data_IF_210668425615
#
_entry.id   IF_210668425615
#
_cell.length_a   1.000
_cell.length_b   1.000
_cell.length_c   1.000
_cell.angle_alpha   90.00
_cell.angle_beta   90.00
_cell.angle_gamma   90.00
#
_symmetry.space_group_name_H-M   'P 1'
#
loop_
_entity.id
_entity.type
_entity.pdbx_description
1 polymer ?
#
# COMPACT_ATOMS: atom_id res chain seq x y z
N UNK A 1 42.65 -63.00 -21.61
CA UNK A 1 41.86 -62.61 -22.60
C UNK A 1 40.90 -61.23 -21.43
N UNK A 2 40.96 -60.11 -21.12
CA UNK A 2 40.46 -59.53 -19.97
C UNK A 2 38.90 -58.69 -21.15
N UNK A 3 38.10 -58.22 -20.56
CA UNK A 3 36.90 -57.50 -21.02
C UNK A 3 36.69 -56.25 -20.01
N UNK A 4 36.80 -54.89 -20.56
CA UNK A 4 36.76 -53.81 -19.86
C UNK A 4 34.95 -53.69 -19.15
N UNK A 5 35.02 -53.41 -17.87
CA UNK A 5 33.91 -53.20 -17.62
C UNK A 5 33.43 -51.54 -17.73
N UNK A 6 32.29 -51.17 -17.48
CA UNK A 6 31.20 -50.30 -18.33
C UNK A 6 31.25 -49.35 -16.79
N UNK A 7 32.18 -48.11 -17.05
CA UNK A 7 31.82 -47.36 -15.64
C UNK A 7 29.85 -46.12 -16.47
N UNK A 8 29.26 -46.39 -15.14
CA UNK A 8 28.07 -45.49 -15.65
C UNK A 8 28.73 -44.30 -14.88
N UNK A 9 28.30 -43.24 -16.10
CA UNK A 9 28.19 -41.91 -15.17
C UNK A 9 26.67 -41.47 -14.91
N UNK A 10 26.58 -41.40 -13.61
CA UNK A 10 25.27 -40.75 -12.89
C UNK A 10 25.36 -39.51 -13.27
N UNK A 11 24.49 -39.13 -14.49
CA UNK A 11 23.87 -37.65 -14.36
C UNK A 11 23.39 -36.40 -12.99
N UNK A 12 24.53 -35.69 -13.18
CA UNK A 12 23.47 -35.27 -11.82
C UNK A 12 22.64 -33.88 -11.97
N UNK A 13 20.96 -34.34 -11.62
CA UNK A 13 20.19 -33.64 -12.01
C UNK A 13 20.47 -32.56 -11.34
N UNK A 14 20.65 -30.92 -12.16
CA UNK A 14 20.53 -29.73 -11.49
C UNK A 14 19.61 -29.56 -11.35
N UNK A 15 18.99 -29.23 -10.44
CA UNK A 15 17.80 -28.76 -9.39
C UNK A 15 17.73 -27.14 -10.12
N UNK A 16 16.74 -26.67 -10.45
CA UNK A 16 16.53 -25.49 -11.45
C UNK A 16 16.28 -24.53 -10.08
N UNK A 17 16.72 -23.89 -9.21
CA UNK A 17 16.46 -22.84 -8.40
C UNK A 17 15.49 -22.17 -8.74
N UNK A 18 14.13 -22.15 -8.41
CA UNK A 18 13.03 -21.17 -8.47
C UNK A 18 13.58 -19.52 -8.44
N UNK A 19 13.41 -18.83 -8.96
CA UNK A 19 13.44 -17.70 -8.58
C UNK A 19 12.17 -16.92 -8.64
N UNK A 20 11.35 -16.92 -7.48
CA UNK A 20 9.97 -16.57 -7.49
C UNK A 20 10.21 -15.00 -7.29
N UNK A 21 11.13 -14.39 -6.44
CA UNK A 21 10.74 -12.14 -6.08
C UNK A 21 11.14 -11.64 -6.88
N UNK A 22 11.96 -11.96 -7.67
CA UNK A 22 12.30 -10.80 -8.98
C UNK A 22 11.27 -10.61 -10.05
N UNK A 23 10.87 -11.71 -10.43
CA UNK A 23 9.97 -11.58 -11.89
C UNK A 23 9.04 -10.93 -11.64
N UNK A 24 7.94 -10.81 -10.55
CA UNK A 24 7.27 -10.00 -10.07
C UNK A 24 7.20 -9.14 -10.19
N UNK A 25 8.50 -7.77 -9.57
CA UNK A 25 8.46 -6.53 -9.51
C UNK A 25 8.77 -6.06 -10.77
N UNK A 26 8.90 -6.67 -11.74
CA UNK A 26 8.94 -5.68 -13.25
C UNK A 26 7.49 -5.84 -13.58
N UNK A 27 6.95 -5.82 -13.14
CA UNK A 27 5.16 -5.75 -14.29
C UNK A 27 4.17 -5.60 -12.65
N UNK A 28 4.56 -4.60 -11.84
CA UNK A 28 4.13 -3.84 -10.46
C UNK A 28 4.02 -2.67 -10.61
N UNK A 29 3.00 -2.00 -10.71
CA UNK A 29 3.17 -0.61 -9.75
C UNK A 29 2.84 -0.15 -8.40
N UNK A 30 3.76 0.56 -8.11
CA UNK A 30 3.90 1.28 -6.69
C UNK A 30 2.76 2.12 -5.89
N UNK A 31 2.70 2.03 -4.48
CA UNK A 31 1.84 2.59 -3.77
C UNK A 31 3.04 3.20 -2.64
N UNK A 32 3.02 4.34 -2.06
CA UNK A 32 3.80 4.45 -0.18
C UNK A 32 2.82 4.68 0.50
N UNK A 33 3.24 4.20 1.41
CA UNK A 33 2.97 4.70 3.26
C UNK A 33 3.68 5.26 3.84
N UNK A 34 3.47 5.82 4.96
CA UNK A 34 4.07 6.38 5.69
C UNK A 34 3.35 6.05 7.17
N UNK A 35 3.93 5.09 8.34
CA UNK A 35 3.02 5.16 9.41
C UNK A 35 4.02 5.14 10.05
N UNK A 36 3.74 5.10 11.80
CA UNK A 36 4.13 4.92 12.77
C UNK A 36 5.01 3.47 12.98
N UNK A 37 6.25 3.76 12.90
CA UNK A 37 7.41 2.35 12.94
C UNK A 37 7.33 1.55 14.20
N UNK A 38 6.47 2.26 15.62
CA UNK A 38 6.40 1.62 16.69
C UNK A 38 4.86 0.48 16.38
N UNK A 39 4.60 0.41 15.35
CA UNK A 39 3.32 -0.61 14.86
C UNK A 39 3.99 -1.40 13.78
N UNK A 40 3.30 -2.36 13.30
CA UNK A 40 2.99 -3.07 11.62
C UNK A 40 2.78 -1.85 11.02
N UNK A 41 3.84 -1.26 9.80
CA UNK A 41 3.35 -0.30 9.05
C UNK A 41 2.66 -0.85 8.25
N UNK A 42 2.28 -1.85 7.97
CA UNK A 42 1.55 -2.54 6.78
C UNK A 42 0.27 -3.04 6.73
N UNK A 43 -0.38 -2.76 8.46
CA UNK A 43 -1.37 -2.95 9.15
C UNK A 43 -2.85 -2.17 8.85
N UNK A 44 -3.69 -2.93 8.95
CA UNK A 44 -5.33 -1.74 8.57
C UNK A 44 -5.38 -1.62 10.15
N UNK A 45 -4.52 -1.86 11.21
CA UNK A 45 -5.14 -1.98 12.57
C UNK A 45 -6.20 -0.57 12.93
N UNK A 46 -4.79 0.65 12.53
CA UNK A 46 -5.74 1.73 13.19
C UNK A 46 -6.39 2.16 12.27
N UNK A 47 -6.88 2.09 10.80
CA UNK A 47 -8.33 2.35 10.45
C UNK A 47 -9.13 1.92 11.11
N UNK A 48 -9.00 0.42 11.08
CA UNK A 48 -9.98 -0.13 11.65
C UNK A 48 -10.51 0.16 12.86
N UNK A 49 -10.03 1.01 13.81
CA UNK A 49 -9.81 1.39 15.25
C UNK A 49 -10.63 2.47 14.96
N UNK A 50 -10.14 3.25 14.53
CA UNK A 50 -11.04 4.89 14.53
C UNK A 50 -11.75 5.34 13.32
N UNK A 51 -11.50 4.54 12.40
CA UNK A 51 -12.01 5.00 10.67
C UNK A 51 -11.02 5.59 9.91
N UNK A 52 -11.25 5.88 9.31
CA UNK A 52 -10.91 7.04 8.20
C UNK A 52 -11.70 7.74 7.52
N UNK A 53 -11.73 8.68 6.40
CA UNK A 53 -12.17 9.15 5.40
C UNK A 53 -12.93 7.64 4.46
N UNK A 54 -12.70 6.91 4.05
CA UNK A 54 -12.66 5.74 3.12
C UNK A 54 -13.34 4.73 4.02
N UNK A 55 -13.36 4.65 5.84
CA UNK A 55 -13.54 3.34 6.08
C UNK A 55 -14.44 3.93 7.25
N UNK A 56 -15.48 3.37 7.68
CA UNK A 56 -16.01 3.11 9.58
C UNK A 56 -15.07 2.35 10.54
N UNK A 57 -15.38 2.98 11.84
CA UNK A 57 -14.66 1.89 12.12
C UNK A 57 -14.93 0.50 12.10
N UNK A 58 -14.29 -0.53 12.66
CA UNK A 58 -14.52 -2.10 12.23
C UNK A 58 -14.28 -2.51 11.33
N UNK A 59 -13.77 -1.75 9.85
CA UNK A 59 -13.61 -2.06 8.49
C UNK A 59 -12.25 -1.66 8.67
N UNK A 60 -11.56 -2.88 7.89
CA UNK A 60 -10.22 -3.32 7.61
C UNK A 60 -9.62 -2.39 6.09
N UNK A 61 -8.72 -1.06 6.07
CA UNK A 61 -8.44 -0.50 5.10
C UNK A 61 -7.12 0.05 5.26
N UNK A 62 -5.93 -0.71 4.58
CA UNK A 62 -4.59 0.18 4.60
C UNK A 62 -4.85 1.04 3.41
N UNK A 63 -3.88 2.61 4.17
CA UNK A 63 -4.11 3.39 3.28
C UNK A 63 -2.87 3.86 2.75
N UNK A 64 -2.81 4.61 1.65
CA UNK A 64 -1.16 4.62 0.80
C UNK A 64 -1.14 5.36 0.14
N UNK A 65 -1.11 6.32 -0.70
CA UNK A 65 -0.60 7.10 -1.83
C UNK A 65 0.26 6.79 -3.20
N UNK A 66 -0.27 7.30 -4.51
CA UNK A 66 0.34 6.86 -5.58
C UNK A 66 1.88 7.36 -5.49
N UNK A 67 2.96 8.69 -4.53
CA UNK A 67 3.98 9.22 -4.31
C UNK A 67 4.21 8.77 -3.02
N UNK A 68 5.71 8.98 -3.28
CA UNK A 68 5.88 9.53 -1.58
C UNK A 68 6.02 10.76 -1.57
N UNK A 69 5.84 11.79 -1.81
CA UNK A 69 5.67 12.89 -1.73
C UNK A 69 4.22 13.48 -1.04
N UNK A 70 3.39 12.26 -2.21
CA UNK A 70 1.55 12.37 -1.31
C UNK A 70 1.60 11.74 0.17
N UNK A 71 2.53 10.82 0.09
CA UNK A 71 2.65 9.81 1.46
C UNK A 71 3.20 10.99 2.76
N UNK A 72 4.08 11.69 2.00
CA UNK A 72 4.75 12.42 3.04
C UNK A 72 3.19 13.58 3.54
N UNK A 73 3.06 13.98 2.23
CA UNK A 73 2.07 15.51 3.09
C UNK A 73 0.50 14.45 3.16
N UNK A 74 0.17 13.97 3.17
CA UNK A 74 -0.98 12.82 4.28
C UNK A 74 -0.63 12.66 4.96
N UNK A 75 0.57 12.30 5.68
CA UNK A 75 1.41 12.26 7.01
C UNK A 75 1.49 13.20 7.77
N UNK A 76 2.03 14.61 7.08
CA UNK A 76 1.68 15.72 7.56
C UNK A 76 0.65 16.41 8.19
N UNK A 77 -0.34 16.29 7.13
CA UNK A 77 -1.82 16.75 7.47
C UNK A 77 -2.34 16.02 8.52
N UNK A 78 -2.00 14.67 9.13
CA UNK A 78 -2.85 14.03 10.25
C UNK A 78 -1.67 14.15 11.33
N UNK A 79 -0.21 14.81 11.33
CA UNK A 79 0.25 14.43 12.41
C UNK A 79 0.17 15.98 13.00
N UNK A 80 -0.48 16.77 12.03
CA UNK A 80 -1.00 18.48 12.44
C UNK A 80 0.61 19.13 12.55
N UNK A 81 0.48 20.36 11.59
CA UNK A 81 1.37 21.50 11.06
C UNK A 81 2.38 21.91 12.15
N UNK A 82 3.50 21.38 11.72
CA UNK A 82 4.69 22.10 12.97
C UNK A 82 5.33 20.60 13.92
N UNK A 83 4.66 19.70 13.77
CA UNK A 83 5.62 18.49 14.64
C UNK A 83 5.88 17.76 13.79
N UNK A 84 7.29 17.18 14.31
CA UNK A 84 8.12 16.02 13.12
C UNK A 84 7.98 15.07 13.56
N UNK A 85 7.20 14.43 12.51
CA UNK A 85 6.66 12.26 12.71
C UNK A 85 8.15 11.66 13.07
N UNK A 86 9.04 11.37 14.47
CA UNK A 86 10.23 10.57 14.26
C UNK A 86 10.71 9.63 14.35
N UNK A 87 9.03 9.00 14.63
CA UNK A 87 9.03 7.42 14.63
C UNK A 87 8.69 6.75 13.43
N UNK A 88 8.22 7.49 12.29
CA UNK A 88 7.55 7.22 11.20
C UNK A 88 8.68 6.69 10.39
N UNK A 89 8.01 5.82 9.71
CA UNK A 89 9.22 4.32 8.52
C UNK A 89 7.84 4.88 7.46
N UNK A 90 8.33 4.98 6.36
CA UNK A 90 7.94 5.00 4.82
C UNK A 90 8.00 3.65 4.18
N UNK A 91 6.84 2.97 3.78
CA UNK A 91 7.02 1.35 3.31
C UNK A 91 6.55 1.75 1.56
N UNK A 92 7.63 1.10 0.81
CA UNK A 92 6.99 1.09 -0.36
C UNK A 92 6.06 -0.39 -0.92
N UNK A 93 5.28 -0.09 -1.39
CA UNK A 93 4.09 -1.49 -1.89
C UNK A 93 4.40 -1.45 -3.10
N UNK A 94 4.73 -2.78 -3.33
CA UNK A 94 4.61 -3.30 -4.99
C UNK A 94 3.05 -3.55 -5.29
N UNK A 95 2.29 -3.48 -6.34
CA UNK A 95 0.90 -4.03 -6.40
C UNK A 95 0.97 -4.87 -8.25
N UNK A 96 0.58 -5.99 -8.00
CA UNK A 96 1.10 -6.76 -9.08
C UNK A 96 -0.16 -6.26 -10.13
N UNK A 97 0.24 -6.52 -11.42
CA UNK A 97 -0.68 -6.12 -12.71
C UNK A 97 -1.99 -7.26 -12.41
N UNK A 98 -2.06 -8.47 -12.02
CA UNK A 98 -3.30 -9.26 -12.00
C UNK A 98 -4.16 -8.71 -10.99
N UNK A 99 -3.90 -7.91 -9.87
CA UNK A 99 -4.52 -7.18 -8.75
C UNK A 99 -5.65 -6.74 -9.27
N UNK A 100 -7.16 -6.75 -9.19
CA UNK A 100 -7.86 -5.94 -9.36
C UNK A 100 -7.91 -4.43 -8.50
N UNK A 101 -8.55 -3.33 -9.31
CA UNK A 101 -7.93 -2.29 -9.19
C UNK A 101 -9.63 -1.28 -9.86
N UNK A 102 -10.08 -0.47 -8.75
CA UNK A 102 -11.00 0.49 -9.05
C UNK A 102 -10.20 1.69 -8.94
N UNK A 103 -10.74 2.71 -10.14
CA UNK A 103 -10.03 4.01 -10.30
C UNK A 103 -11.14 4.98 -10.19
N UNK A 104 -11.11 6.39 -9.22
CA UNK A 104 -12.21 7.56 -9.33
C UNK A 104 -11.43 8.67 -9.53
N UNK A 105 -12.40 9.29 -10.57
CA UNK A 105 -11.74 10.78 -10.33
C UNK A 105 -12.87 11.70 -9.72
N UNK A 106 -13.21 13.08 -9.41
CA UNK A 106 -14.04 13.88 -8.83
C UNK A 106 -15.15 13.56 -9.08
N UNK A 107 -15.39 13.49 -11.05
CA UNK A 107 -16.44 13.31 -11.45
C UNK A 107 -17.32 12.12 -10.92
N UNK A 108 -16.84 11.19 -11.03
CA UNK A 108 -16.78 9.40 -10.83
C UNK A 108 -17.20 9.16 -9.26
N UNK A 109 -16.92 9.98 -8.08
CA UNK A 109 -17.27 9.70 -6.81
C UNK A 109 -18.48 10.46 -6.18
N UNK A 110 -18.98 10.42 -5.16
CA UNK A 110 -20.35 11.04 -5.19
C UNK A 110 -20.29 12.25 -4.15
N UNK A 111 -21.25 13.06 -5.05
CA UNK A 111 -20.89 14.24 -4.45
C UNK A 111 -20.86 14.66 -3.26
N UNK A 112 -19.87 15.54 -2.59
CA UNK A 112 -19.47 15.47 -1.00
C UNK A 112 -18.50 14.52 -0.63
N UNK A 113 -17.61 13.65 -1.17
CA UNK A 113 -16.80 13.17 -1.13
C UNK A 113 -15.67 13.32 -0.20
N UNK A 114 -15.44 14.51 -0.52
CA UNK A 114 -14.25 15.47 0.36
C UNK A 114 -14.85 16.74 1.11
N UNK A 115 -16.21 16.44 1.68
CA UNK A 115 -16.37 17.06 2.84
C UNK A 115 -15.58 16.56 4.39
N UNK A 116 -15.48 17.68 5.15
CA UNK A 116 -15.17 17.38 6.20
C UNK A 116 -15.73 16.72 7.16
N UNK A 117 -17.33 16.29 7.43
CA UNK A 117 -17.91 15.38 7.61
C UNK A 117 -18.11 13.65 7.29
N UNK A 118 -17.02 13.40 6.29
CA UNK A 118 -16.77 12.13 6.07
C UNK A 118 -17.95 11.59 5.63
N UNK A 119 -19.10 11.65 5.84
CA UNK A 119 -20.25 10.59 5.54
C UNK A 119 -20.15 10.13 4.08
N UNK A 120 -20.24 10.66 2.97
CA UNK A 120 -20.40 10.65 1.77
C UNK A 120 -19.12 9.25 1.74
N UNK A 121 -18.23 10.20 1.76
CA UNK A 121 -17.39 8.99 1.76
C UNK A 121 -17.14 7.78 2.24
N UNK A 122 -16.91 7.81 3.68
CA UNK A 122 -17.53 6.87 4.46
C UNK A 122 -18.19 5.52 3.98
N UNK A 123 -19.64 5.99 3.62
CA UNK A 123 -20.70 5.10 3.05
C UNK A 123 -20.00 4.35 1.31
N UNK A 124 -19.11 5.14 0.48
CA UNK A 124 -19.10 4.66 -0.86
C UNK A 124 -17.80 4.25 -0.02
N UNK A 125 -16.74 4.16 0.28
CA UNK A 125 -15.70 3.42 1.06
C UNK A 125 -15.88 2.08 1.79
N UNK A 126 -17.27 2.08 2.84
CA UNK A 126 -17.63 1.24 3.57
C UNK A 126 -18.34 -0.41 2.30
N UNK A 127 -19.00 0.81 1.30
CA UNK A 127 -19.92 -0.42 0.46
C UNK A 127 -18.53 -1.33 -0.21
N UNK A 128 -17.63 -0.45 -0.65
CA UNK A 128 -16.29 -0.81 -1.69
C UNK A 128 -15.97 -1.86 -1.02
N UNK A 129 -15.59 -2.00 0.09
CA UNK A 129 -15.01 -2.98 1.73
C UNK A 129 -15.99 -3.95 1.57
N UNK A 130 -16.94 -3.79 1.97
CA UNK A 130 -18.22 -5.12 2.38
C UNK A 130 -18.60 -5.51 0.88
N UNK A 131 -18.78 -5.16 -0.55
CA UNK A 131 -19.17 -5.94 -1.30
C UNK A 131 -17.70 -6.63 -1.52
N UNK A 132 -16.76 -6.68 -0.95
CA UNK A 132 -14.87 -6.57 -2.09
C UNK A 132 -15.17 -6.28 -3.22
N UNK A 133 -15.05 -5.69 -4.30
CA UNK A 133 -15.04 -5.25 -5.06
C UNK A 133 -14.22 -5.24 -5.75
N UNK A 134 -13.05 -4.98 -5.52
CA UNK A 134 -11.59 -4.75 -5.66
C UNK A 134 -10.86 -5.02 -4.59
N UNK A 135 -9.41 -5.43 -4.44
CA UNK A 135 -8.39 -5.11 -3.75
C UNK A 135 -8.01 -3.94 -3.54
N UNK A 136 -8.01 -3.20 -4.59
CA UNK A 136 -6.87 -1.83 -4.46
C UNK A 136 -8.86 -0.67 -5.16
N UNK A 137 -8.51 0.11 -4.70
CA UNK A 137 -9.52 1.79 -5.00
C UNK A 137 -8.59 2.31 -4.40
N UNK A 138 -8.40 3.05 -5.54
CA UNK A 138 -7.67 4.90 -6.00
C UNK A 138 -8.48 6.10 -6.17
N UNK A 139 -8.72 6.87 -5.38
CA UNK A 139 -8.96 8.00 -5.32
C UNK A 139 -8.47 9.45 -5.22
N UNK A 140 -8.85 10.84 -5.55
CA UNK A 140 -8.07 11.63 -5.59
C UNK A 140 -7.76 11.84 -4.16
N UNK A 141 -6.63 12.51 -3.61
CA UNK A 141 -6.31 13.20 -2.22
C UNK A 141 -7.09 14.61 -2.49
N UNK A 142 -7.70 14.30 -0.97
CA UNK A 142 -8.18 16.01 -0.13
C UNK A 142 -7.05 17.07 -0.14
N UNK A 143 -5.83 16.35 0.07
CA UNK A 143 -4.76 17.23 0.37
C UNK A 143 -4.02 17.87 -0.48
N UNK A 144 -3.88 16.76 -1.94
CA UNK A 144 -3.16 16.91 -2.46
C UNK A 144 -4.18 17.10 -3.76
N UNK A 145 -4.61 17.92 -4.59
CA UNK A 145 -5.91 17.32 -5.31
C UNK A 145 -5.03 16.54 -7.23
N UNK A 146 -4.33 17.02 -7.17
CA UNK A 146 -3.38 16.24 -8.37
C UNK A 146 -3.03 14.91 -8.23
N UNK A 147 -3.03 14.40 -6.92
CA UNK A 147 -2.19 12.97 -6.19
C UNK A 147 -3.87 12.56 -6.22
N UNK A 148 -3.50 10.72 -5.84
CA UNK A 148 -3.92 10.06 -5.71
C UNK A 148 -3.97 9.26 -4.29
N UNK A 149 -4.61 9.07 -3.35
CA UNK A 149 -4.83 8.28 -2.48
C UNK A 149 -4.86 6.88 -2.86
N UNK A 150 -4.26 5.53 -2.16
CA UNK A 150 -4.54 4.09 -2.93
C UNK A 150 -5.06 3.44 -1.64
N UNK A 151 -5.87 2.86 -1.22
CA UNK A 151 -6.74 2.50 -0.24
C UNK A 151 -6.71 0.61 -0.76
N UNK A 152 -5.99 -0.08 0.36
CA UNK A 152 -6.15 -1.78 0.31
C UNK A 152 -6.79 -2.45 0.86
N UNK A 153 -7.61 -3.32 0.19
CA UNK A 153 -8.28 -4.17 1.36
C UNK A 153 -8.04 -5.06 1.29
N UNK A 154 -7.06 -5.57 2.69
CA UNK A 154 -6.47 -6.92 3.12
C UNK A 154 -7.39 -7.68 3.20
N UNK A 155 -9.13 -8.02 3.29
CA UNK A 155 -9.79 -9.45 3.15
C UNK A 155 -10.02 -9.40 1.74
N UNK A 156 -10.05 -8.61 0.74
CA UNK A 156 -9.90 -9.31 -1.01
C UNK A 156 -9.18 -10.27 -1.17
N UNK A 157 -9.41 -11.63 -1.74
CA UNK A 157 -8.91 -12.57 -2.71
C UNK A 157 -7.60 -11.80 -3.05
N UNK A 158 -7.64 -10.81 -3.65
CA UNK A 158 -6.42 -10.51 -4.67
C UNK A 158 -4.98 -9.96 -3.61
N UNK A 159 -5.52 -9.61 -2.78
CA UNK A 159 -4.65 -8.73 -1.74
C UNK A 159 -3.14 -9.54 -2.10
N UNK A 160 -2.75 -11.24 -1.86
CA UNK A 160 -1.84 -11.71 -1.83
C UNK A 160 -0.63 -11.14 -3.32
N UNK A 161 -1.68 -10.52 -3.76
CA UNK A 161 -0.52 -9.67 -4.92
C UNK A 161 -0.22 -8.77 -4.86
N UNK A 162 -0.33 -8.40 -3.43
CA UNK A 162 0.59 -7.07 -3.02
C UNK A 162 1.35 -7.05 -1.73
N UNK A 163 2.81 -6.55 -2.03
CA UNK A 163 3.61 -6.45 -1.24
C UNK A 163 4.28 -5.41 -0.48
N UNK A 164 4.50 -5.64 0.51
CA UNK A 164 4.90 -4.71 1.34
C UNK A 164 6.65 -4.49 1.32
N UNK A 165 7.25 -3.73 1.08
CA UNK A 165 9.19 -3.63 1.13
C UNK A 165 9.44 -3.41 2.57
N UNK A 166 10.67 -3.05 2.45
CA UNK A 166 11.00 -3.00 3.75
C UNK A 166 10.79 -1.56 4.39
N UNK A 167 10.29 -1.01 5.96
CA UNK A 167 10.24 -0.07 6.26
C UNK A 167 11.97 0.46 6.29
N UNK A 168 11.70 1.89 5.89
CA UNK A 168 12.56 2.82 6.00
C UNK A 168 12.10 4.23 6.93
N UNK A 169 13.38 4.65 7.39
CA UNK A 169 13.25 6.11 8.58
C UNK A 169 13.27 6.94 7.31
N UNK A 170 11.38 8.15 7.61
CA UNK A 170 11.71 8.92 6.51
C UNK A 170 13.18 10.10 6.99
N UNK A 171 13.55 10.53 5.96
CA UNK A 171 14.01 11.93 6.10
C UNK A 171 13.14 13.07 6.39
N UNK A 172 12.90 14.19 7.26
CA UNK A 172 12.09 15.10 6.80
C UNK A 172 13.17 16.34 6.62
N UNK A 173 12.91 17.25 5.92
CA UNK A 173 13.67 18.53 5.71
C UNK A 173 13.03 19.52 7.12
N UNK A 174 14.21 19.92 7.56
CA UNK A 174 13.72 21.05 8.46
C UNK A 174 12.97 22.25 8.47
N UNK A 175 13.29 22.70 7.39
CA UNK A 175 12.26 23.96 6.45
C UNK A 175 10.55 23.64 6.69
N UNK A 176 10.02 22.26 6.49
CA UNK A 176 9.09 21.61 6.81
C UNK A 176 8.30 21.82 8.18
N UNK A 177 8.50 22.32 9.12
CA UNK A 177 8.30 22.34 10.61
C UNK A 177 9.01 24.11 10.84
N UNK A 178 9.02 24.89 10.09
CA UNK A 178 9.63 26.25 10.91
C UNK A 178 11.12 26.33 11.33
N UNK A 179 11.24 27.61 11.37
CA UNK A 179 12.24 27.75 12.70
C UNK A 179 11.83 28.29 14.15
N UNK A 180 12.14 27.32 14.96
CA UNK A 180 12.10 27.27 16.17
C UNK A 180 13.12 28.13 16.94
#
# INVERSE_FOLDING_TARGET
MASPRKVSVRARSKAAASKPAQTLAWQAWHAWRIADGRFDPFSAMGASLVGGRWNSPGLDVIYASRSYAGAMLECLAHAGIGRVPRTHVAVEIAIAEVVTVERHEDGSLPSGWDHADLRVARAFGDAWILECRSAVMVVPSVVARREGNVLINPQHPDFSGIVAGRPEPVVWDARLFGRH
#
